data_IF_348663409186
#
_entry.id   IF_348663409186
#
_cell.length_a   1.000
_cell.length_b   1.000
_cell.length_c   1.000
_cell.angle_alpha   90.00
_cell.angle_beta   90.00
_cell.angle_gamma   90.00
#
_symmetry.space_group_name_H-M   'P 1'
#
loop_
_entity.id
_entity.type
_entity.pdbx_description
1 polymer ?
#
# COMPACT_ATOMS: atom_id res chain seq x y z
N UNK A 1 8.28 -9.29 5.40
CA UNK A 1 8.57 -8.13 6.48
C UNK A 1 8.89 -7.03 4.81
N UNK A 2 7.86 -7.20 3.79
CA UNK A 2 7.84 -6.30 2.80
C UNK A 2 7.03 -5.24 3.05
N UNK A 3 5.82 -5.22 4.04
CA UNK A 3 5.02 -4.57 4.55
C UNK A 3 5.48 -2.75 5.20
N UNK A 4 6.74 -3.27 5.82
CA UNK A 4 7.08 -2.16 6.41
C UNK A 4 7.93 -0.84 5.90
N UNK A 5 8.44 -1.58 4.89
CA UNK A 5 8.81 -0.48 3.64
C UNK A 5 7.80 0.30 3.07
N UNK A 6 6.87 -0.78 2.52
CA UNK A 6 5.60 -0.07 2.12
C UNK A 6 4.53 1.46 3.22
N UNK A 7 4.51 0.91 3.94
CA UNK A 7 3.74 1.51 5.06
C UNK A 7 4.58 2.94 4.94
N UNK A 8 5.99 2.82 5.18
CA UNK A 8 7.27 4.12 5.92
C UNK A 8 6.76 5.11 4.38
N UNK A 9 6.44 4.06 2.93
CA UNK A 9 6.47 4.85 1.76
C UNK A 9 5.09 5.86 1.59
N UNK A 10 4.13 4.76 1.89
CA UNK A 10 3.05 5.42 1.64
C UNK A 10 2.73 6.55 3.04
N UNK A 11 3.16 6.29 4.18
CA UNK A 11 2.74 7.50 5.24
C UNK A 11 3.69 8.81 4.66
N UNK A 12 4.71 8.84 4.29
CA UNK A 12 5.49 10.04 3.59
C UNK A 12 5.23 10.49 2.89
N UNK A 13 4.73 9.66 2.04
CA UNK A 13 3.55 10.15 0.61
C UNK A 13 2.72 10.73 0.86
N UNK A 14 1.38 10.15 1.42
CA UNK A 14 0.16 10.73 2.25
C UNK A 14 0.33 12.18 3.55
N UNK A 15 1.78 12.03 3.91
CA UNK A 15 1.88 13.33 4.52
C UNK A 15 2.68 14.87 3.81
N UNK A 16 2.81 14.17 2.57
CA UNK A 16 3.40 15.28 1.41
C UNK A 16 2.27 15.49 -0.18
N UNK A 17 0.49 14.74 0.45
CA UNK A 17 0.22 15.20 -0.85
C UNK A 17 -0.24 16.68 -1.45
N UNK A 18 -0.06 17.69 -0.10
CA UNK A 18 -0.38 19.20 -0.40
C UNK A 18 0.91 19.73 -1.33
N UNK A 19 2.44 18.73 -1.28
CA UNK A 19 3.10 19.23 -2.14
C UNK A 19 3.17 18.52 -3.70
N UNK A 20 2.45 18.06 -3.60
CA UNK A 20 2.36 16.81 -4.82
C UNK A 20 1.25 17.61 -5.50
N UNK A 21 0.16 18.23 -4.77
CA UNK A 21 -1.09 18.82 -5.63
C UNK A 21 -0.21 20.01 -6.12
N UNK A 22 0.52 20.86 -5.29
CA UNK A 22 1.43 21.91 -5.47
C UNK A 22 2.45 21.96 -6.77
N UNK A 23 2.54 20.46 -6.72
CA UNK A 23 3.71 20.28 -8.26
C UNK A 23 2.76 19.89 -9.32
N UNK A 24 1.49 19.22 -9.57
CA UNK A 24 0.89 18.93 -10.20
C UNK A 24 0.06 20.82 -11.18
N UNK A 25 0.39 21.50 -9.93
CA UNK A 25 -0.07 23.74 -10.15
C UNK A 25 0.91 24.12 -11.04
N UNK A 26 2.49 23.17 -10.65
CA UNK A 26 3.51 24.61 -10.48
C UNK A 26 4.75 24.05 -11.79
N UNK A 27 4.47 22.57 -11.88
CA UNK A 27 5.70 21.93 -12.35
C UNK A 27 5.06 21.39 -13.57
N UNK A 28 5.79 21.64 -14.80
CA UNK A 28 5.57 21.80 -15.83
C UNK A 28 6.11 20.13 -16.34
N UNK A 29 7.28 19.69 -15.88
CA UNK A 29 7.70 18.68 -16.16
C UNK A 29 7.14 17.60 -15.37
N UNK A 30 7.12 17.90 -13.72
CA UNK A 30 6.12 17.08 -13.46
C UNK A 30 4.44 16.33 -14.05
N UNK A 31 4.29 17.48 -14.62
CA UNK A 31 2.98 17.38 -15.61
C UNK A 31 3.20 15.75 -16.80
N UNK A 32 4.23 16.58 -17.32
CA UNK A 32 4.85 16.03 -18.16
C UNK A 32 5.61 14.68 -18.53
N UNK A 33 5.69 14.42 -17.13
CA UNK A 33 5.92 12.77 -16.97
C UNK A 33 4.81 11.84 -16.83
N UNK A 34 3.17 12.50 -16.87
CA UNK A 34 2.08 11.27 -16.90
C UNK A 34 1.98 11.41 -18.42
N UNK A 35 2.12 12.39 -19.34
CA UNK A 35 1.72 12.32 -20.82
C UNK A 35 1.73 11.46 -21.80
N UNK A 36 2.87 10.13 -21.90
CA UNK A 36 3.33 8.99 -22.14
C UNK A 36 2.61 7.70 -21.90
N UNK A 37 2.21 7.47 -20.54
CA UNK A 37 1.86 5.99 -20.30
C UNK A 37 0.23 5.91 -19.66
N UNK A 38 -0.30 6.74 -20.12
CA UNK A 38 -1.81 6.48 -19.73
C UNK A 38 -2.02 6.41 -17.90
N UNK A 39 -0.87 6.49 -17.86
CA UNK A 39 -0.53 7.43 -15.70
C UNK A 39 -1.24 8.97 -15.49
N UNK A 40 -1.48 9.22 -14.56
CA UNK A 40 -1.92 10.28 -14.03
C UNK A 40 -2.08 11.25 -12.55
N UNK A 41 -1.51 12.22 -12.36
CA UNK A 41 -1.04 11.85 -10.43
C UNK A 41 -2.16 11.89 -10.03
N UNK A 42 -1.79 11.35 -8.40
CA UNK A 42 -2.70 10.90 -7.73
C UNK A 42 -3.85 11.59 -7.52
N UNK A 43 -5.40 11.36 -7.74
CA UNK A 43 -6.31 11.68 -7.56
C UNK A 43 -7.11 11.89 -5.94
N UNK A 44 -7.88 12.78 -5.90
CA UNK A 44 -8.64 12.68 -3.96
C UNK A 44 -8.80 11.53 -3.84
N UNK A 45 -9.32 10.35 -4.62
CA UNK A 45 -9.73 9.27 -4.21
C UNK A 45 -8.37 8.26 -4.69
N UNK A 46 -7.42 8.31 -4.77
CA UNK A 46 -6.24 8.07 -4.42
C UNK A 46 -5.81 7.93 -2.84
N UNK A 47 -5.71 9.64 -2.51
CA UNK A 47 -5.43 9.76 -1.32
C UNK A 47 -6.03 9.19 -0.34
N UNK A 48 -7.46 8.66 -0.53
CA UNK A 48 -8.68 8.25 0.56
C UNK A 48 -7.93 7.28 0.80
N UNK A 49 -7.87 6.05 -0.45
CA UNK A 49 -7.24 4.94 -0.56
C UNK A 49 -5.91 4.62 0.60
N UNK A 50 -4.71 5.28 0.33
CA UNK A 50 -4.03 5.73 0.61
C UNK A 50 -3.76 5.85 2.34
N UNK A 51 -4.59 6.66 2.94
CA UNK A 51 -4.88 6.53 3.97
C UNK A 51 -5.86 5.89 4.81
N UNK A 52 -6.23 4.91 4.04
CA UNK A 52 -7.22 3.97 4.54
C UNK A 52 -5.95 3.03 4.21
N UNK A 53 -5.27 2.67 3.55
CA UNK A 53 -3.80 1.16 3.75
C UNK A 53 -3.06 1.72 4.95
N UNK A 54 -2.31 2.97 5.03
CA UNK A 54 -1.55 3.19 5.78
C UNK A 54 -2.11 2.86 7.26
N UNK A 55 -3.11 3.64 7.20
CA UNK A 55 -4.07 3.02 8.70
C UNK A 55 -4.00 1.62 8.90
N UNK A 56 -4.43 0.68 8.06
CA UNK A 56 -4.58 -1.07 7.76
C UNK A 56 -3.56 -1.61 8.23
N UNK A 57 -2.03 -0.69 7.55
CA UNK A 57 -1.08 -1.44 7.77
C UNK A 57 -0.49 -0.77 8.94
N UNK A 58 -0.63 -0.24 9.91
CA UNK A 58 -0.22 0.60 10.90
C UNK A 58 -0.94 -0.41 12.06
N UNK A 59 -1.67 -1.16 12.01
CA UNK A 59 -3.16 -1.88 12.52
C UNK A 59 -1.91 -2.93 12.55
N UNK A 60 -1.76 -3.32 11.37
CA UNK A 60 -0.92 -4.76 11.20
C UNK A 60 0.20 -4.94 11.85
N UNK A 61 1.02 -3.85 11.65
CA UNK A 61 2.21 -3.88 12.11
C UNK A 61 2.56 -3.79 13.39
N UNK A 62 1.26 -3.48 14.09
CA UNK A 62 1.19 -3.28 15.64
C UNK A 62 0.76 -4.54 16.58
N UNK A 63 -0.13 -5.12 15.72
CA UNK A 63 -0.61 -6.43 15.81
C UNK A 63 0.92 -7.46 15.83
N UNK A 64 1.82 -7.20 14.60
CA UNK A 64 3.43 -8.25 14.81
C UNK A 64 3.91 -7.52 15.30
N UNK A 65 4.33 -6.59 15.67
CA UNK A 65 5.25 -6.61 17.26
C UNK A 65 4.71 -6.86 18.65
N UNK A 66 3.16 -6.92 18.81
CA UNK A 66 2.91 -7.35 19.93
C UNK A 66 2.95 -9.23 19.76
N UNK A 67 3.10 -9.69 18.44
CA UNK A 67 3.18 -11.33 18.35
C UNK A 67 4.41 -11.62 18.88
N UNK A 68 5.40 -10.75 18.60
CA UNK A 68 6.72 -10.49 18.22
C UNK A 68 7.36 -10.31 19.73
N UNK A 69 6.60 -10.03 20.69
CA UNK A 69 7.24 -9.28 22.15
C UNK A 69 6.47 -10.31 22.69
N UNK A 70 5.23 -11.46 22.40
CA UNK A 70 5.00 -12.27 23.11
C UNK A 70 5.64 -13.84 23.23
N UNK A 71 6.62 -13.74 21.82
CA UNK A 71 6.90 -15.05 20.81
C UNK A 71 5.77 -15.84 20.73
N UNK A 72 4.94 -15.64 20.27
CA UNK A 72 3.21 -16.47 20.04
C UNK A 72 3.60 -16.79 18.53
N UNK A 73 3.34 -17.86 18.19
CA UNK A 73 3.57 -18.68 16.67
C UNK A 73 2.75 -17.75 16.08
N UNK A 74 3.70 -16.98 14.90
CA UNK A 74 2.53 -16.22 13.87
C UNK A 74 1.88 -16.93 13.09
N UNK A 75 1.63 -18.52 12.89
CA UNK A 75 0.93 -18.99 12.06
C UNK A 75 -0.31 -18.80 13.09
N UNK A 76 -0.53 -19.22 13.78
CA UNK A 76 -1.90 -18.98 14.87
C UNK A 76 -2.69 -17.97 14.85
N UNK A 77 -1.50 -16.85 15.20
CA UNK A 77 -2.18 -15.48 15.01
C UNK A 77 -2.57 -14.72 13.48
N UNK A 78 -1.57 -15.62 12.85
CA UNK A 78 -2.14 -14.94 11.38
C UNK A 78 -3.33 -15.46 11.01
N UNK A 79 -3.88 -16.86 11.68
CA UNK A 79 -5.24 -17.30 11.45
C UNK A 79 -6.47 -16.60 11.85
N UNK A 80 -5.86 -16.17 13.48
CA UNK A 80 -7.35 -15.55 14.40
C UNK A 80 -7.12 -14.43 13.54
N UNK A 81 -6.37 -13.56 13.74
CA UNK A 81 -6.01 -11.80 12.98
C UNK A 81 -6.76 -12.15 11.71
N UNK A 82 -6.20 -12.36 10.45
CA UNK A 82 -7.19 -12.65 9.32
C UNK A 82 -8.44 -12.90 9.28
N UNK A 83 -8.71 -13.71 10.20
CA UNK A 83 -10.16 -13.99 10.53
C UNK A 83 -11.04 -12.65 10.84
N UNK A 84 -10.84 -11.95 11.59
CA UNK A 84 -10.94 -10.95 12.19
C UNK A 84 -10.93 -9.07 11.39
N UNK A 85 -9.93 -9.25 11.10
CA UNK A 85 -9.40 -7.84 10.36
C UNK A 85 -9.84 -8.15 8.92
N UNK A 86 -10.00 -9.15 8.16
CA UNK A 86 -10.50 -9.78 7.08
C UNK A 86 -12.35 -9.00 7.01
N UNK A 87 -12.49 -9.57 7.90
CA UNK A 87 -14.38 -9.41 8.09
C UNK A 87 -13.66 -7.47 8.00
N UNK A 88 -13.67 -6.86 8.79
CA UNK A 88 -13.92 -5.30 8.74
C UNK A 88 -12.91 -4.55 7.97
N UNK A 89 -12.16 -4.96 6.84
CA UNK A 89 -11.76 -4.52 6.00
C UNK A 89 -11.38 -5.20 4.45
N UNK A 90 -12.18 -5.78 4.37
CA UNK A 90 -13.10 -7.33 3.15
C UNK A 90 -12.55 -6.11 2.21
N UNK A 91 -13.08 -4.66 1.80
CA UNK A 91 -12.68 -4.06 0.96
C UNK A 91 -11.43 -3.59 0.90
N UNK A 92 -10.55 -3.33 1.56
CA UNK A 92 -9.25 -2.92 1.28
C UNK A 92 -8.54 -4.20 1.13
N UNK A 93 -8.52 -5.26 1.35
CA UNK A 93 -8.51 -6.66 0.89
C UNK A 93 -8.21 -6.67 -0.46
N UNK A 94 -9.62 -6.26 -0.98
CA UNK A 94 -10.20 -6.63 -2.43
C UNK A 94 -9.27 -5.62 -3.25
N UNK A 95 -9.20 -4.50 -2.81
CA UNK A 95 -8.05 -3.65 -3.77
C UNK A 95 -6.85 -3.98 -3.88
N UNK A 96 -6.27 -4.41 -2.47
CA UNK A 96 -4.65 -5.19 -2.25
C UNK A 96 -4.88 -6.31 -3.35
N UNK A 97 -5.71 -7.25 -3.40
CA UNK A 97 -5.50 -8.22 -4.33
C UNK A 97 -5.90 -7.95 -6.00
N UNK A 98 -6.53 -6.90 -5.69
CA UNK A 98 -6.17 -6.22 -7.27
C UNK A 98 -4.82 -5.34 -7.49
N UNK A 99 -4.32 -5.12 -7.03
CA UNK A 99 -2.58 -4.10 -7.03
C UNK A 99 -2.03 -5.69 -7.06
N UNK A 100 -2.41 -6.41 -5.86
CA UNK A 100 -1.00 -7.60 -6.17
C UNK A 100 -1.22 -8.58 -6.09
N UNK A 101 -1.83 -9.36 -6.70
CA UNK A 101 -2.65 -10.36 -6.97
C UNK A 101 -1.53 -11.43 -6.89
N UNK A 102 -0.51 -11.74 -6.64
CA UNK A 102 0.75 -12.69 -6.39
C UNK A 102 1.38 -12.07 -5.36
N UNK A 103 1.52 -12.60 -3.96
CA UNK A 103 2.42 -12.71 -3.04
C UNK A 103 3.85 -12.98 -3.42
N UNK A 104 4.15 -11.99 -4.12
CA UNK A 104 6.02 -12.33 -4.10
C UNK A 104 6.18 -13.35 -5.15
N UNK A 105 6.01 -13.56 -6.39
CA UNK A 105 7.38 -13.98 -7.47
C UNK A 105 7.95 -13.60 -8.57
N UNK A 106 8.46 -12.94 -8.91
CA UNK A 106 9.49 -12.22 -9.92
C UNK A 106 9.20 -13.57 -10.72
N UNK A 107 8.61 -13.51 -11.94
CA UNK A 107 8.80 -14.82 -13.02
C UNK A 107 8.87 -12.86 -13.63
N UNK A 108 10.49 -12.92 -13.95
CA UNK A 108 10.81 -12.27 -15.28
C UNK A 108 10.39 -12.92 -16.54
N UNK A 109 9.30 -12.82 -16.96
CA UNK A 109 9.10 -13.16 -17.92
C UNK A 109 9.60 -11.87 -19.39
N UNK A 110 10.88 -12.45 -19.91
CA UNK A 110 10.91 -12.21 -20.56
C UNK A 110 10.28 -11.78 -22.40
N UNK A 111 10.49 -10.26 -22.04
CA UNK A 111 10.20 -10.18 -23.47
C UNK A 111 11.62 -9.96 -24.75
N UNK A 112 11.18 -10.80 -25.14
CA UNK A 112 11.92 -10.86 -26.45
C UNK A 112 10.94 -11.85 -27.44
N UNK A 113 10.00 -10.83 -28.42
CA UNK A 113 9.71 -11.28 -29.22
C UNK A 113 9.11 -10.04 -30.29
#
# INVERSE_FOLDING_TARGET
MRWNSTYLMLAAAEKYQVAFDKLEDTDAAYRGFFDDDDDSPPSNFDWENVRAFVNFLMDWLEVQLEVDNLNLNHSLLAIAYEEKTMEDHKEIKLIMNSWMPDGGSASAQNRNQ
#
